data_IF_091858680387
#
_entry.id   IF_091858680387
#
_cell.length_a   1.000
_cell.length_b   1.000
_cell.length_c   1.000
_cell.angle_alpha   90.00
_cell.angle_beta   90.00
_cell.angle_gamma   90.00
#
_symmetry.space_group_name_H-M   'P 1'
#
loop_
_entity.id
_entity.type
_entity.pdbx_description
1 polymer ?
#
# COMPACT_ATOMS: atom_id res chain seq x y z
N UNK A 1 75.49 0.94 -57.74
CA UNK A 1 74.29 1.60 -56.67
C UNK A 1 73.19 1.81 -57.01
N UNK A 2 72.96 0.75 -56.02
CA UNK A 2 71.61 0.25 -55.39
C UNK A 2 70.68 0.70 -54.46
N UNK A 3 70.36 1.54 -53.89
CA UNK A 3 68.93 2.51 -52.98
C UNK A 3 68.02 1.36 -53.14
N UNK A 4 67.69 0.83 -51.77
CA UNK A 4 66.32 -0.21 -51.62
C UNK A 4 65.83 0.92 -50.33
N UNK A 5 64.63 1.47 -50.26
CA UNK A 5 63.77 1.79 -49.37
C UNK A 5 63.26 1.05 -48.55
N UNK A 6 63.35 0.99 -47.56
CA UNK A 6 62.36 0.05 -46.08
C UNK A 6 61.55 0.97 -46.09
N UNK A 7 60.42 0.89 -46.20
CA UNK A 7 58.54 1.22 -45.51
C UNK A 7 58.47 0.32 -44.76
N UNK A 8 59.06 0.70 -43.03
CA UNK A 8 57.99 0.49 -41.89
C UNK A 8 56.78 0.65 -41.90
N UNK A 9 55.79 0.17 -41.78
CA UNK A 9 53.91 0.85 -41.52
C UNK A 9 54.17 0.59 -40.09
N UNK A 10 54.07 1.35 -39.44
CA UNK A 10 53.76 1.50 -37.95
C UNK A 10 52.09 1.22 -37.58
N UNK A 11 51.20 0.17 -37.39
CA UNK A 11 50.66 -0.02 -36.95
C UNK A 11 50.33 0.66 -35.64
N UNK A 12 49.45 2.20 -35.71
CA UNK A 12 49.07 2.28 -34.61
C UNK A 12 47.26 1.53 -34.22
N UNK A 13 47.59 0.89 -33.43
CA UNK A 13 46.40 0.34 -32.69
C UNK A 13 45.65 1.57 -31.63
N UNK A 14 44.32 1.76 -32.09
CA UNK A 14 43.32 2.95 -31.62
C UNK A 14 42.37 2.19 -30.94
N UNK A 15 43.21 1.79 -29.32
CA UNK A 15 42.18 1.24 -28.01
C UNK A 15 40.78 2.23 -27.98
N UNK A 16 39.73 1.72 -28.96
CA UNK A 16 38.39 2.50 -28.49
C UNK A 16 37.94 2.05 -26.87
N UNK A 17 38.50 2.59 -26.09
CA UNK A 17 37.46 1.63 -25.05
C UNK A 17 36.03 2.68 -24.80
N UNK A 18 35.01 1.45 -25.17
CA UNK A 18 33.96 1.06 -25.06
C UNK A 18 34.04 1.08 -23.78
N UNK A 19 33.29 2.27 -23.04
CA UNK A 19 32.98 2.66 -21.83
C UNK A 19 31.19 1.52 -21.91
N UNK A 20 31.41 0.82 -21.43
CA UNK A 20 30.12 0.26 -20.88
C UNK A 20 29.26 1.32 -20.19
N UNK A 21 27.57 1.84 -20.31
CA UNK A 21 27.32 2.06 -19.42
C UNK A 21 27.20 0.96 -18.48
N UNK A 22 27.49 1.48 -16.99
CA UNK A 22 26.77 0.93 -16.10
C UNK A 22 25.33 0.80 -16.29
N UNK A 23 24.58 -0.41 -16.89
CA UNK A 23 22.84 -0.78 -16.76
C UNK A 23 23.16 -0.87 -15.14
N UNK A 24 22.40 -0.19 -14.87
CA UNK A 24 21.72 -0.06 -13.72
C UNK A 24 20.99 -1.32 -13.00
N UNK A 25 20.92 -2.34 -12.46
CA UNK A 25 20.28 -3.26 -12.85
C UNK A 25 18.54 -3.48 -12.14
N UNK A 26 17.34 -3.83 -12.58
CA UNK A 26 16.75 -3.96 -12.12
C UNK A 26 16.34 -4.91 -10.70
N UNK A 27 16.15 -4.95 -9.78
CA UNK A 27 15.94 -6.45 -9.03
C UNK A 27 14.51 -6.83 -9.03
N UNK A 28 14.33 -7.84 -9.44
CA UNK A 28 12.99 -8.78 -9.38
C UNK A 28 12.66 -9.02 -7.80
N UNK A 29 11.39 -9.05 -7.86
CA UNK A 29 10.49 -8.93 -6.58
C UNK A 29 10.70 -10.29 -6.56
N UNK A 30 10.43 -10.68 -4.76
CA UNK A 30 10.88 -12.29 -4.66
C UNK A 30 9.89 -12.34 -3.23
N UNK A 31 9.21 -11.17 -3.08
CA UNK A 31 7.81 -11.76 -1.58
C UNK A 31 7.12 -12.24 -2.04
N UNK A 32 6.58 -13.33 -1.15
CA UNK A 32 5.46 -14.20 -0.84
C UNK A 32 4.39 -14.35 0.26
N UNK A 33 3.98 -12.91 -0.03
CA UNK A 33 3.03 -12.87 0.97
C UNK A 33 1.74 -12.60 0.56
N UNK A 34 1.02 -12.86 -0.51
CA UNK A 34 0.00 -12.23 -1.35
C UNK A 34 -1.31 -11.37 -0.62
N UNK A 35 -1.49 -12.14 0.41
CA UNK A 35 -2.22 -11.50 1.47
C UNK A 35 -2.41 -10.75 2.36
N UNK A 36 -1.08 -10.25 2.71
CA UNK A 36 -0.73 -9.57 4.29
C UNK A 36 -0.33 -7.86 3.29
N UNK A 37 -1.15 -7.19 4.27
CA UNK A 37 -1.00 -5.67 3.91
C UNK A 37 0.27 -5.30 4.71
N UNK A 38 0.76 -4.33 3.74
CA UNK A 38 1.51 -3.25 4.24
C UNK A 38 1.18 -2.40 5.10
N UNK A 39 0.94 -1.91 6.37
CA UNK A 39 0.84 -0.80 7.40
C UNK A 39 2.47 0.36 7.28
N UNK A 40 2.12 1.19 6.57
CA UNK A 40 3.04 2.24 6.94
C UNK A 40 2.23 3.72 7.32
N UNK A 41 3.13 4.03 8.34
CA UNK A 41 2.91 5.49 9.52
C UNK A 41 3.18 6.69 8.06
N UNK A 42 2.34 7.41 8.00
CA UNK A 42 2.31 8.60 6.89
C UNK A 42 3.47 9.67 7.80
N UNK A 43 3.90 9.59 8.80
CA UNK A 43 4.70 10.26 9.16
C UNK A 43 6.00 9.85 8.74
N UNK A 44 6.09 8.95 7.83
CA UNK A 44 7.18 8.44 7.30
C UNK A 44 7.71 9.33 6.15
N UNK A 45 6.61 10.00 5.70
CA UNK A 45 6.36 10.69 4.36
C UNK A 45 6.04 12.36 4.72
N UNK A 46 7.16 13.24 5.69
CA UNK A 46 6.68 14.04 6.35
C UNK A 46 6.16 15.13 5.12
N UNK A 47 6.89 15.02 3.52
CA UNK A 47 6.51 16.03 2.47
C UNK A 47 4.92 15.51 2.17
N UNK A 48 4.44 15.01 2.40
CA UNK A 48 2.88 14.78 1.56
C UNK A 48 2.00 15.01 3.00
N UNK A 49 2.46 15.38 4.47
CA UNK A 49 1.86 16.11 4.93
C UNK A 49 0.62 16.75 4.62
N UNK A 50 -0.62 17.09 5.11
CA UNK A 50 -1.27 18.56 4.37
C UNK A 50 -1.55 18.37 2.89
N UNK A 51 -1.39 17.69 2.17
CA UNK A 51 -1.22 17.23 1.14
C UNK A 51 -2.43 16.72 1.05
N UNK A 52 -3.42 16.93 -0.70
CA UNK A 52 -4.37 16.18 -0.94
C UNK A 52 -4.27 14.41 -1.38
N UNK A 53 -4.89 13.86 -0.55
CA UNK A 53 -5.01 12.09 -0.57
C UNK A 53 -5.31 11.68 -2.41
N UNK A 54 -6.30 12.91 -2.89
CA UNK A 54 -6.67 12.66 -4.00
C UNK A 54 -5.56 12.99 -5.16
N UNK A 55 -4.25 13.49 -4.55
CA UNK A 55 -2.99 13.75 -5.50
C UNK A 55 -1.67 12.81 -5.30
N UNK A 56 -2.02 11.90 -4.37
CA UNK A 56 -0.80 10.71 -3.71
C UNK A 56 -1.16 9.45 -4.98
N UNK A 57 -0.55 8.87 -5.41
CA UNK A 57 -0.23 7.74 -6.10
C UNK A 57 0.66 6.98 -5.35
N UNK A 58 0.64 5.40 -5.54
CA UNK A 58 1.56 4.39 -5.41
C UNK A 58 1.03 3.91 -6.56
N UNK A 59 2.71 3.23 -7.34
CA UNK A 59 2.31 2.53 -8.19
C UNK A 59 4.01 1.59 -8.23
N UNK A 60 4.01 0.79 -9.17
CA UNK A 60 4.60 -0.49 -8.55
C UNK A 60 5.14 -0.69 -10.03
N UNK A 61 6.92 -1.34 -10.72
CA UNK A 61 7.52 -1.76 -11.31
C UNK A 61 7.37 -3.03 -11.86
N UNK A 62 7.05 -2.86 -13.34
CA UNK A 62 6.95 -4.49 -13.63
C UNK A 62 7.84 -4.59 -14.98
N UNK A 63 9.71 -5.18 -14.36
CA UNK A 63 10.07 -5.41 -15.03
C UNK A 63 9.84 -6.58 -16.52
N UNK A 64 9.13 -7.37 -15.81
CA UNK A 64 8.77 -8.28 -17.39
C UNK A 64 7.90 -7.96 -18.40
N UNK A 65 7.36 -6.46 -17.86
CA UNK A 65 6.45 -5.72 -19.04
C UNK A 65 7.57 -4.33 -19.57
N UNK A 66 8.26 -3.65 -18.23
CA UNK A 66 9.15 -2.67 -18.81
C UNK A 66 8.27 -1.60 -18.25
N UNK A 67 7.05 -1.49 -17.43
CA UNK A 67 5.87 -0.53 -16.92
C UNK A 67 5.83 -0.23 -15.78
N UNK A 68 5.17 1.12 -15.72
CA UNK A 68 4.79 1.34 -14.65
C UNK A 68 3.14 1.03 -14.26
N UNK A 69 3.12 0.59 -12.91
CA UNK A 69 1.60 0.18 -12.86
C UNK A 69 0.96 0.94 -11.59
N UNK A 70 -0.20 1.76 -11.33
CA UNK A 70 -1.14 1.89 -10.22
C UNK A 70 -1.23 0.76 -9.53
N UNK A 71 -0.92 1.16 -8.19
CA UNK A 71 -1.78 0.01 -7.34
C UNK A 71 -2.66 0.45 -6.20
N UNK A 72 -3.28 -0.45 -5.93
CA UNK A 72 -4.17 -0.01 -5.02
C UNK A 72 -3.93 0.44 -3.68
N UNK A 73 -4.37 1.30 -3.18
CA UNK A 73 -3.78 1.94 -1.59
C UNK A 73 -4.98 2.41 -0.70
N UNK A 74 -5.14 2.64 0.50
CA UNK A 74 -5.29 3.02 1.39
C UNK A 74 -5.11 3.94 2.09
N UNK A 75 -6.02 5.04 2.71
CA UNK A 75 -5.49 6.04 3.36
C UNK A 75 -6.28 5.77 4.99
N UNK A 76 -5.59 5.21 6.09
CA UNK A 76 -6.76 5.14 7.28
C UNK A 76 -6.40 6.34 8.03
N UNK A 77 -7.46 7.19 8.39
CA UNK A 77 -7.24 8.47 9.57
C UNK A 77 -7.39 7.69 10.77
N UNK A 78 -6.42 8.33 11.67
CA UNK A 78 -6.44 7.53 13.45
C UNK A 78 -6.46 9.05 13.61
N UNK A 79 -7.06 9.03 14.50
CA UNK A 79 -7.62 10.53 15.56
C UNK A 79 -6.54 10.22 16.58
N UNK A 80 -6.67 11.24 17.89
CA UNK A 80 -5.55 11.64 18.99
C UNK A 80 -5.96 10.18 19.89
N UNK A 81 -6.88 9.57 19.83
CA UNK A 81 -6.63 8.11 20.71
C UNK A 81 -7.01 7.56 20.12
N UNK A 82 -6.67 6.75 19.08
CA UNK A 82 -6.08 5.92 18.67
C UNK A 82 -7.15 5.21 17.47
N UNK A 83 -8.46 5.66 17.44
CA UNK A 83 -9.31 5.54 17.07
C UNK A 83 -9.62 5.85 15.18
N UNK A 84 -9.90 4.91 14.81
CA UNK A 84 -10.25 4.47 13.18
C UNK A 84 -11.61 5.42 13.07
N UNK A 85 -12.51 5.47 13.69
CA UNK A 85 -14.07 6.26 13.61
C UNK A 85 -13.57 8.02 13.44
N UNK A 86 -12.41 8.34 12.87
CA UNK A 86 -12.39 9.64 12.96
C UNK A 86 -12.88 10.33 11.68
N UNK A 87 -12.49 11.67 11.65
CA UNK A 87 -13.29 12.30 10.61
C UNK A 87 -12.08 12.90 9.17
N UNK A 88 -12.77 12.37 8.48
CA UNK A 88 -11.90 12.20 6.90
C UNK A 88 -11.95 13.76 6.22
N UNK A 89 -10.58 14.19 6.52
CA UNK A 89 -10.45 15.81 6.22
C UNK A 89 -10.14 15.84 4.24
N UNK A 90 -10.19 14.49 3.80
CA UNK A 90 -9.57 14.46 2.38
C UNK A 90 -7.81 15.00 2.21
N UNK A 91 -7.12 15.59 3.40
CA UNK A 91 -5.88 15.41 3.16
C UNK A 91 -5.06 14.45 4.34
N UNK A 92 -3.82 14.43 3.86
CA UNK A 92 -3.06 13.28 4.53
C UNK A 92 -2.40 13.88 5.85
N UNK A 93 -2.35 13.35 7.04
CA UNK A 93 -2.11 13.84 8.51
C UNK A 93 -1.20 12.94 8.76
N UNK A 94 -0.12 13.17 10.03
CA UNK A 94 0.71 12.57 10.46
C UNK A 94 0.54 11.18 10.64
N UNK A 95 -0.78 11.34 11.70
CA UNK A 95 -1.11 9.91 12.18
C UNK A 95 -1.68 9.09 11.27
N UNK A 96 -2.27 9.33 10.09
CA UNK A 96 -2.67 8.49 9.29
C UNK A 96 -1.82 7.01 8.68
N UNK A 97 -2.78 5.87 8.57
CA UNK A 97 -1.98 4.71 7.63
C UNK A 97 -2.02 4.75 6.47
N UNK A 98 -1.03 4.45 5.44
CA UNK A 98 -1.05 4.31 4.36
C UNK A 98 -1.12 2.79 4.49
N UNK A 99 -2.12 2.10 3.56
CA UNK A 99 -2.03 0.68 3.30
C UNK A 99 -2.09 0.31 2.21
N UNK A 100 -1.35 -0.76 1.49
CA UNK A 100 -1.38 -1.43 0.79
C UNK A 100 -1.03 -3.17 0.52
N UNK A 101 -1.28 -4.14 -0.24
CA UNK A 101 -1.42 -5.50 -0.02
C UNK A 101 -0.26 -6.28 -1.26
N UNK A 102 0.70 -6.38 -0.32
CA UNK A 102 2.20 -7.46 -0.53
C UNK A 102 2.23 -8.12 -2.01
N UNK A 103 1.49 -8.40 -2.31
CA UNK A 103 1.05 -9.29 -3.65
C UNK A 103 0.97 -8.01 -4.74
N UNK A 104 0.96 -6.82 -4.47
CA UNK A 104 0.86 -6.16 -5.81
C UNK A 104 2.08 -4.95 -6.31
N UNK A 105 2.86 -5.13 -4.73
CA UNK A 105 3.84 -4.71 -4.64
C UNK A 105 4.90 -5.23 -6.48
N UNK A 106 5.88 -4.47 -6.60
CA UNK A 106 6.71 -4.59 -7.79
C UNK A 106 8.03 -4.72 -7.67
N UNK A 107 9.06 -4.45 -8.71
CA UNK A 107 10.50 -4.98 -8.77
C UNK A 107 11.32 -3.42 -8.65
N UNK A 108 12.28 -3.35 -8.17
CA UNK A 108 13.08 -2.22 -7.75
C UNK A 108 13.72 -1.69 -9.03
N UNK A 109 13.70 -0.19 -9.45
CA UNK A 109 14.43 0.15 -10.34
C UNK A 109 15.47 0.85 -10.36
N UNK A 110 16.16 1.10 -11.38
CA UNK A 110 17.29 2.48 -10.76
C UNK A 110 17.51 3.09 -10.57
N UNK A 111 18.30 4.01 -9.57
CA UNK A 111 18.10 5.16 -9.35
C UNK A 111 17.68 6.43 -10.01
N UNK A 112 16.52 7.07 -9.72
CA UNK A 112 16.46 8.41 -10.73
C UNK A 112 15.18 7.71 -11.82
N UNK A 113 15.22 6.81 -11.88
CA UNK A 113 14.04 6.16 -12.87
C UNK A 113 13.06 6.40 -12.20
N UNK A 114 11.85 6.69 -12.79
CA UNK A 114 10.60 7.39 -12.24
C UNK A 114 9.66 7.34 -13.47
N UNK A 115 8.36 7.26 -13.16
CA UNK A 115 7.08 7.62 -14.09
C UNK A 115 7.75 8.48 -14.86
N UNK A 116 6.91 8.37 -15.86
CA UNK A 116 7.28 9.81 -17.30
C UNK A 116 6.52 10.56 -16.45
N UNK A 117 6.07 11.42 -15.92
CA UNK A 117 5.19 12.43 -15.31
C UNK A 117 5.60 13.62 -14.56
N UNK A 118 5.79 14.81 -15.66
CA UNK A 118 6.54 16.03 -15.31
C UNK A 118 6.00 16.51 -13.69
N UNK A 119 4.43 16.58 -13.56
CA UNK A 119 4.17 17.29 -12.17
C UNK A 119 4.89 16.36 -10.93
N UNK A 120 4.64 14.71 -11.11
CA UNK A 120 5.33 14.30 -10.22
C UNK A 120 6.96 14.53 -9.84
N UNK A 121 7.66 15.08 -10.97
CA UNK A 121 9.48 15.38 -10.75
C UNK A 121 9.65 16.00 -9.74
N UNK A 122 8.40 17.09 -9.72
CA UNK A 122 8.34 18.97 -9.11
C UNK A 122 8.37 18.43 -7.53
N UNK A 123 7.67 17.16 -6.88
CA UNK A 123 7.59 16.86 -5.01
C UNK A 123 8.77 15.88 -5.30
N UNK A 124 8.82 15.95 -3.77
CA UNK A 124 9.66 14.21 -3.01
C UNK A 124 8.66 13.21 -3.88
N UNK A 125 9.58 12.16 -4.12
CA UNK A 125 9.31 10.54 -4.17
C UNK A 125 9.81 10.03 -3.14
N UNK A 126 9.29 8.68 -2.48
CA UNK A 126 9.61 7.75 -1.75
C UNK A 126 9.77 5.91 -2.88
N UNK A 127 10.50 5.91 -2.39
CA UNK A 127 10.87 4.18 -2.94
C UNK A 127 10.05 3.01 -1.26
N UNK A 128 9.50 2.67 -1.30
CA UNK A 128 9.41 1.71 -0.37
C UNK A 128 9.66 0.69 -0.70
N UNK A 129 10.65 0.22 -0.12
CA UNK A 129 10.90 -1.26 0.46
C UNK A 129 10.42 -2.12 1.24
N UNK A 130 10.00 -3.09 0.93
CA UNK A 130 9.41 -4.41 1.94
C UNK A 130 10.11 -5.63 1.92
N UNK A 131 10.04 -6.15 2.58
CA UNK A 131 10.81 -7.38 3.13
C UNK A 131 10.12 -8.47 4.25
N UNK A 132 9.91 -9.23 4.14
CA UNK A 132 9.46 -10.67 4.67
C UNK A 132 10.75 -10.93 5.90
N UNK A 133 10.00 -10.58 7.29
CA UNK A 133 10.49 -10.57 8.92
C UNK A 133 11.34 -11.88 9.01
N UNK A 134 10.54 -13.02 8.70
CA UNK A 134 10.77 -14.35 8.24
C UNK A 134 11.60 -14.95 7.35
N UNK A 135 11.36 -14.04 6.45
CA UNK A 135 12.52 -14.46 5.39
C UNK A 135 13.02 -13.34 4.84
N UNK A 136 13.82 -12.69 5.06
CA UNK A 136 14.77 -11.57 4.80
C UNK A 136 15.24 -11.66 3.07
N UNK A 137 15.44 -12.65 2.43
CA UNK A 137 15.83 -12.92 0.98
C UNK A 137 14.75 -12.28 0.15
N UNK A 138 13.38 -12.09 0.64
CA UNK A 138 12.16 -12.12 0.38
C UNK A 138 11.49 -11.07 0.14
N UNK A 139 11.34 -10.24 -1.00
CA UNK A 139 11.12 -8.32 -1.07
C UNK A 139 10.82 -7.92 -2.24
N UNK A 140 10.22 -6.90 -2.01
CA UNK A 140 9.21 -6.09 -3.23
C UNK A 140 9.48 -4.56 -3.13
N UNK A 141 8.81 -4.20 -3.78
CA UNK A 141 8.84 -2.39 -4.21
C UNK A 141 7.61 -1.39 -4.42
N UNK A 142 7.25 -0.44 -3.69
CA UNK A 142 6.38 0.22 -4.09
C UNK A 142 6.46 2.11 -4.50
N UNK A 143 6.65 2.66 -4.79
CA UNK A 143 6.83 3.95 -5.30
C UNK A 143 5.47 5.01 -5.01
N UNK A 144 6.00 5.69 -3.92
CA UNK A 144 4.95 6.56 -3.56
C UNK A 144 5.30 8.23 -4.09
N UNK A 145 4.47 8.70 -4.41
CA UNK A 145 4.79 10.44 -5.10
C UNK A 145 3.50 10.69 -5.59
N UNK A 146 3.80 12.18 -5.88
CA UNK A 146 2.60 13.05 -5.68
C UNK A 146 2.23 13.93 -7.22
N UNK A 147 1.30 13.77 -7.90
CA UNK A 147 1.40 14.48 -9.14
C UNK A 147 0.16 15.36 -9.20
N UNK A 148 -0.18 15.99 -9.42
CA UNK A 148 -1.20 17.15 -10.18
C UNK A 148 -2.07 16.64 -11.71
N UNK A 149 -0.83 15.99 -12.49
CA UNK A 149 -1.48 15.64 -13.27
C UNK A 149 -2.29 14.00 -14.03
N UNK A 150 -1.75 13.23 -12.78
CA UNK A 150 -2.56 11.97 -12.95
C UNK A 150 -3.92 11.42 -12.48
N UNK A 151 -4.46 11.04 -13.61
CA UNK A 151 -5.65 10.42 -12.98
C UNK A 151 -5.97 9.28 -12.37
N UNK A 152 -4.59 8.17 -12.67
CA UNK A 152 -4.76 6.84 -12.94
C UNK A 152 -4.86 6.33 -11.45
N UNK A 153 -6.04 5.58 -11.58
CA UNK A 153 -6.23 4.76 -10.41
C UNK A 153 -5.95 3.37 -10.85
N UNK A 154 -5.74 2.55 -9.59
CA UNK A 154 -5.38 0.94 -10.01
C UNK A 154 -6.69 0.07 -10.97
N UNK A 155 -6.78 -0.13 -11.35
CA UNK A 155 -7.84 -0.95 -12.49
C UNK A 155 -8.36 -2.15 -11.23
N UNK A 156 -7.60 -2.85 -10.27
CA UNK A 156 -7.60 -3.31 -9.59
C UNK A 156 -8.41 -3.35 -8.26
N UNK A 157 -9.69 -4.45 -8.06
CA UNK A 157 -10.89 -4.51 -7.28
C UNK A 157 -10.40 -5.44 -6.49
N UNK A 158 -10.57 -5.28 -5.22
CA UNK A 158 -10.25 -6.75 -4.54
C UNK A 158 -11.33 -7.24 -3.84
N UNK A 159 -12.42 -6.24 -3.80
CA UNK A 159 -13.58 -6.66 -3.17
C UNK A 159 -14.84 -5.33 -4.05
N UNK A 160 -15.92 -6.43 -4.41
CA UNK A 160 -16.70 -5.59 -5.05
C UNK A 160 -18.16 -5.39 -3.60
N UNK A 161 -18.56 -4.16 -4.09
CA UNK A 161 -20.10 -4.19 -2.76
C UNK A 161 -21.36 -4.25 -3.82
N UNK A 162 -22.04 -5.31 -3.34
CA UNK A 162 -23.64 -5.19 -3.98
C UNK A 162 -24.47 -4.47 -3.11
N UNK A 163 -24.08 -3.39 -3.02
CA UNK A 163 -25.53 -2.54 -2.63
C UNK A 163 -27.03 -2.69 -2.29
N UNK A 164 -27.66 -3.33 -3.14
CA UNK A 164 -28.69 -4.27 -3.52
C UNK A 164 -29.26 -5.46 -2.27
N UNK A 165 -28.39 -6.08 -2.17
CA UNK A 165 -27.97 -7.05 -1.14
C UNK A 165 -27.02 -6.66 0.64
N UNK A 166 -26.69 -5.68 0.00
CA UNK A 166 -25.50 -5.23 1.39
C UNK A 166 -24.56 -6.49 1.52
N UNK A 167 -24.21 -6.73 0.12
CA UNK A 167 -22.79 -7.67 0.39
C UNK A 167 -21.71 -7.27 -0.47
N UNK A 168 -20.35 -7.94 0.16
CA UNK A 168 -19.22 -7.58 -0.07
C UNK A 168 -19.02 -8.80 -0.97
N UNK A 169 -18.58 -9.01 -2.32
CA UNK A 169 -17.95 -10.00 -2.74
C UNK A 169 -16.48 -9.79 -3.43
N UNK A 170 -15.54 -11.16 -3.21
CA UNK A 170 -14.04 -11.02 -3.77
C UNK A 170 -13.86 -12.04 -3.90
N UNK A 171 -12.89 -12.66 -4.52
CA UNK A 171 -12.12 -14.07 -5.06
C UNK A 171 -12.31 -15.23 -3.97
N UNK A 172 -12.12 -14.73 -2.75
CA UNK A 172 -11.89 -15.37 -1.60
C UNK A 172 -13.08 -15.51 -0.31
N UNK A 173 -14.13 -14.59 -1.11
CA UNK A 173 -15.09 -14.87 0.42
C UNK A 173 -16.07 -13.96 -0.09
N UNK A 174 -17.71 -14.38 0.44
CA UNK A 174 -18.99 -13.29 0.24
C UNK A 174 -18.98 -12.87 1.83
N UNK A 175 -19.64 -11.73 2.37
CA UNK A 175 -20.29 -11.23 3.57
C UNK A 175 -21.17 -10.26 2.94
N UNK A 176 -22.12 -11.01 3.62
CA UNK A 176 -23.32 -10.30 3.53
C UNK A 176 -23.57 -9.82 5.62
N UNK A 177 -25.05 -8.47 5.16
CA UNK A 177 -24.85 -7.61 6.59
C UNK A 177 -26.34 -7.75 6.82
N UNK A 178 -26.66 -8.24 7.78
CA UNK A 178 -28.07 -7.62 8.69
C UNK A 178 -28.45 -6.02 8.28
N UNK A 179 -29.33 -6.09 7.29
CA UNK A 179 -30.60 -4.41 7.45
C UNK A 179 -30.63 -4.01 8.80
N UNK A 180 -30.99 -4.52 9.48
CA UNK A 180 -31.35 -4.23 10.89
C UNK A 180 -30.43 -3.40 11.85
N UNK A 181 -28.95 -4.00 11.75
CA UNK A 181 -28.22 -4.16 12.93
C UNK A 181 -26.40 -3.30 11.92
N UNK A 182 -26.57 -3.51 10.56
CA UNK A 182 -25.13 -3.73 9.67
C UNK A 182 -24.03 -4.74 10.33
N UNK A 183 -24.46 -5.70 11.17
CA UNK A 183 -23.64 -6.84 11.35
C UNK A 183 -23.44 -7.59 10.54
N UNK A 184 -22.48 -8.55 9.75
CA UNK A 184 -22.49 -9.68 9.14
C UNK A 184 -23.23 -10.92 9.61
N UNK A 185 -24.24 -11.21 8.70
CA UNK A 185 -24.72 -12.46 8.97
C UNK A 185 -25.16 -13.51 8.00
N UNK A 186 -23.95 -13.59 6.68
CA UNK A 186 -23.66 -14.28 6.38
C UNK A 186 -22.09 -14.35 5.86
N UNK A 187 -21.43 -15.70 5.87
CA UNK A 187 -20.39 -16.11 5.30
C UNK A 187 -20.47 -17.27 4.07
N UNK A 188 -19.61 -16.66 2.96
CA UNK A 188 -19.52 -17.71 2.06
C UNK A 188 -18.24 -17.97 2.08
N UNK A 189 -17.50 -19.20 1.46
CA UNK A 189 -16.58 -19.28 1.35
C UNK A 189 -16.28 -20.02 -0.02
N UNK A 190 -15.48 -19.71 -1.32
CA UNK A 190 -15.92 -20.42 -2.17
C UNK A 190 -14.94 -22.04 -2.24
N UNK A 191 -15.59 -22.77 -2.56
CA UNK A 191 -14.41 -23.93 -2.51
C UNK A 191 -13.44 -24.02 -3.90
N UNK A 192 -13.40 -23.59 -4.93
CA UNK A 192 -12.09 -23.09 -6.02
C UNK A 192 -10.98 -22.55 -5.91
N UNK A 193 -10.56 -21.90 -4.63
CA UNK A 193 -9.47 -21.64 -3.83
C UNK A 193 -9.35 -22.73 -2.96
N UNK A 194 -7.72 -23.46 -3.35
CA UNK A 194 -7.11 -24.37 -2.90
C UNK A 194 -6.41 -23.01 -1.57
N UNK A 195 -7.12 -23.50 -0.14
CA UNK A 195 -6.78 -22.46 0.56
C UNK A 195 -5.73 -23.74 1.62
N UNK A 196 -4.45 -23.44 1.20
CA UNK A 196 -3.42 -24.63 1.22
C UNK A 196 -3.43 -24.78 3.04
N UNK A 197 -3.67 -24.03 3.86
CA UNK A 197 -4.01 -23.91 5.28
C UNK A 197 -4.99 -22.24 5.27
N UNK A 198 -5.62 -22.31 5.78
CA UNK A 198 -6.17 -21.02 6.77
C UNK A 198 -7.75 -21.61 7.35
N UNK A 199 -7.84 -21.33 9.00
CA UNK A 199 -8.95 -20.97 9.55
C UNK A 199 -9.33 -19.69 9.51
N UNK A 200 -9.66 -18.96 8.22
CA UNK A 200 -10.15 -17.96 7.76
C UNK A 200 -10.78 -16.80 9.26
N UNK A 201 -11.67 -17.69 10.39
CA UNK A 201 -11.90 -16.57 11.46
C UNK A 201 -10.81 -16.34 12.56
N UNK A 202 -9.36 -16.70 12.02
CA UNK A 202 -8.26 -16.26 12.69
C UNK A 202 -8.20 -14.98 12.79
N UNK A 203 -8.33 -14.51 11.75
CA UNK A 203 -7.97 -13.05 10.87
C UNK A 203 -9.54 -11.88 10.97
N UNK A 204 -10.43 -12.67 10.78
CA UNK A 204 -11.45 -11.83 11.15
C UNK A 204 -11.52 -11.38 12.95
N UNK A 205 -11.57 -10.05 12.58
CA UNK A 205 -11.88 -8.82 13.88
C UNK A 205 -12.76 -7.95 13.49
N UNK A 206 -13.91 -8.22 14.62
CA UNK A 206 -14.65 -6.87 14.90
C UNK A 206 -14.46 -5.57 15.50
N UNK A 207 -14.56 -3.96 15.27
CA UNK A 207 -14.19 -3.27 16.06
C UNK A 207 -16.14 -2.62 16.50
N UNK A 208 -15.82 -2.15 17.88
CA UNK A 208 -17.34 -1.58 17.88
C UNK A 208 -17.07 -0.74 18.67
N UNK A 209 -18.03 0.54 18.36
CA UNK A 209 -17.86 1.57 19.27
C UNK A 209 -19.22 2.15 19.77
N UNK A 210 -19.72 1.84 20.65
CA UNK A 210 -21.67 1.83 21.24
C UNK A 210 -21.34 3.48 22.01
N UNK A 211 -22.28 4.53 21.79
CA UNK A 211 -22.62 5.70 22.34
C UNK A 211 -24.03 5.11 23.51
N UNK A 212 -23.86 5.04 24.73
CA UNK A 212 -24.87 5.03 25.60
C UNK A 212 -25.41 6.54 25.86
N UNK A 213 -26.61 6.95 25.90
CA UNK A 213 -26.93 8.10 26.69
C UNK A 213 -27.84 7.63 27.69
N UNK A 214 -27.22 7.68 29.08
CA UNK A 214 -28.06 7.48 30.37
C UNK A 214 -28.89 8.75 30.59
N UNK A 215 -30.28 8.38 30.94
CA UNK A 215 -31.09 9.59 31.18
C UNK A 215 -31.39 8.83 33.10
N UNK A 216 -31.60 10.06 33.56
CA UNK A 216 -32.06 10.15 35.03
C UNK A 216 -33.06 10.21 34.94
N UNK A 217 -33.85 9.43 36.18
CA UNK A 217 -35.53 9.36 36.46
C UNK A 217 -36.05 11.27 36.05
N UNK A 218 -35.15 11.99 36.72
CA UNK A 218 -35.89 13.07 36.91
C UNK A 218 -35.10 14.76 36.15
N UNK A 219 -34.63 14.08 34.67
CA UNK A 219 -33.94 14.92 33.96
C UNK A 219 -33.38 14.82 32.73
N UNK A 220 -33.02 15.53 31.96
CA UNK A 220 -32.54 15.60 30.10
C UNK A 220 -30.96 14.36 30.37
N UNK A 221 -31.25 14.13 29.09
CA UNK A 221 -29.74 12.93 29.16
C UNK A 221 -28.64 14.06 29.38
N UNK A 222 -27.60 13.45 30.42
CA UNK A 222 -27.05 14.21 31.27
C UNK A 222 -25.82 13.04 31.16
N UNK A 223 -25.09 12.19 30.73
CA UNK A 223 -24.01 11.43 30.43
C UNK A 223 -24.04 10.85 29.47
N UNK A 224 -22.83 10.69 28.71
CA UNK A 224 -22.50 9.55 27.01
C UNK A 224 -21.38 8.89 27.60
N UNK A 225 -21.90 8.00 27.56
CA UNK A 225 -20.69 6.56 27.81
C UNK A 225 -20.52 5.91 26.36
N UNK A 226 -19.35 6.36 25.96
CA UNK A 226 -18.71 5.50 25.08
C UNK A 226 -17.95 4.64 25.06
N UNK A 227 -18.65 3.20 24.92
CA UNK A 227 -18.13 1.89 25.31
C UNK A 227 -17.31 1.24 23.99
N UNK A 228 -16.24 1.18 23.76
CA UNK A 228 -15.23 0.96 22.60
C UNK A 228 -14.23 -0.29 23.23
N UNK A 229 -13.78 -1.01 22.65
CA UNK A 229 -12.47 -2.15 22.59
C UNK A 229 -11.11 -1.03 23.65
N UNK A 230 -11.23 -0.05 23.08
CA UNK A 230 -10.30 0.83 24.12
C UNK A 230 -10.03 0.80 25.58
N UNK A 231 -11.48 1.06 25.70
CA UNK A 231 -12.34 1.35 27.20
C UNK A 231 -12.38 -0.19 27.86
N UNK A 232 -12.01 -1.26 26.95
CA UNK A 232 -12.73 -2.61 27.84
C UNK A 232 -11.21 -3.03 27.85
N UNK A 233 -10.15 -2.76 27.59
CA UNK A 233 -8.44 -3.08 27.79
C UNK A 233 -8.29 -2.02 28.98
N UNK A 234 -8.91 -1.24 29.43
CA UNK A 234 -8.37 -0.82 30.79
C UNK A 234 -9.30 -1.35 32.08
N UNK A 235 -10.34 -2.03 31.32
CA UNK A 235 -10.91 -2.87 33.14
C UNK A 235 -10.04 -3.80 33.20
N UNK A 236 -9.08 -4.65 32.87
CA UNK A 236 -8.17 -5.60 33.48
C UNK A 236 -7.32 -5.00 33.86
N UNK A 237 -6.36 -4.30 34.39
CA UNK A 237 -5.44 -3.70 35.01
C UNK A 237 -5.71 -3.15 36.38
N UNK A 238 -6.66 -3.16 36.42
CA UNK A 238 -7.11 -2.68 37.85
C UNK A 238 -8.09 -3.84 38.58
N UNK A 239 -7.54 -5.06 38.23
CA UNK A 239 -7.77 -6.26 39.34
C UNK A 239 -6.47 -6.65 40.25
#
# INVERSE_FOLDING_TARGET
MKVTAKWTLTLAAVFFSITLANAQLVTVSTLHRPYDPVVIKASDFPEFINQPISSLHVWAYRDSTGRWEPIPFQVDPINENGSYFGFKTGLLSARDELLLMAKDLGDRVPNGYWPADDSSKIFQRYEIFVQDTLHLSQQGWAYFFQSASLDSVSPVNYVDYDSANDEIRSDAYQLGFNENFGLPDKIIIPQAIEHPDTNIFERFKFRFKIIAKIKQWWGSYSKEVIISEENLQRVQNDA
#
